data_IF_968998356031
#
_entry.id   IF_968998356031
#
_cell.length_a   1.000
_cell.length_b   1.000
_cell.length_c   1.000
_cell.angle_alpha   90.00
_cell.angle_beta   90.00
_cell.angle_gamma   90.00
#
_symmetry.space_group_name_H-M   'P 1'
#
loop_
_entity.id
_entity.type
_entity.pdbx_description
1 polymer ?
#
# COMPACT_ATOMS: atom_id res chain seq x y z
N UNK A 1 16.70 47.46 27.52
CA UNK A 1 16.05 47.36 25.81
C UNK A 1 15.47 45.97 25.39
N UNK A 2 14.03 46.26 25.69
CA UNK A 2 13.43 45.06 25.03
C UNK A 2 13.95 45.35 23.64
N UNK A 3 13.82 44.31 23.26
CA UNK A 3 13.10 43.89 22.01
C UNK A 3 12.28 42.09 21.77
N UNK A 4 11.29 42.38 21.13
CA UNK A 4 9.95 42.16 21.40
C UNK A 4 9.74 41.22 19.53
N UNK A 5 9.67 39.70 19.42
CA UNK A 5 9.38 39.12 18.50
C UNK A 5 8.34 37.89 18.74
N UNK A 6 6.92 38.12 18.80
CA UNK A 6 6.15 38.09 17.94
C UNK A 6 6.25 36.65 17.58
N UNK A 7 5.12 35.96 18.61
CA UNK A 7 4.59 35.15 17.86
C UNK A 7 5.17 33.74 16.58
N UNK A 8 5.22 32.63 16.98
CA UNK A 8 5.26 31.20 16.83
C UNK A 8 3.84 30.58 17.13
N UNK A 9 2.80 31.16 16.99
CA UNK A 9 1.67 30.01 16.93
C UNK A 9 1.86 28.97 16.17
N UNK A 10 1.47 27.69 17.16
CA UNK A 10 1.35 26.38 17.25
C UNK A 10 1.18 26.13 15.37
N UNK A 11 1.37 26.01 14.61
CA UNK A 11 1.14 25.45 13.19
C UNK A 11 0.33 24.51 13.32
N UNK A 12 -0.79 24.13 13.55
CA UNK A 12 -1.94 23.53 13.54
C UNK A 12 -1.10 22.18 12.44
N UNK A 13 -0.63 21.01 12.81
CA UNK A 13 -0.40 19.68 11.92
C UNK A 13 -1.29 19.77 10.61
N UNK A 14 -0.97 20.92 9.87
CA UNK A 14 -2.39 20.32 8.77
C UNK A 14 -2.01 19.24 8.31
N UNK A 15 -2.86 18.56 8.43
CA UNK A 15 -2.51 16.66 8.21
C UNK A 15 -2.04 16.07 7.06
N UNK A 16 -1.07 16.46 6.82
CA UNK A 16 -0.19 16.05 5.35
C UNK A 16 -0.51 14.89 4.58
N UNK A 17 -0.88 15.00 4.01
CA UNK A 17 -2.00 13.94 3.18
C UNK A 17 -0.86 12.86 2.63
N UNK A 18 -0.23 11.95 3.51
CA UNK A 18 0.36 10.59 2.87
C UNK A 18 -0.03 10.24 1.61
N UNK A 19 0.26 10.18 0.52
CA UNK A 19 0.22 9.46 -0.80
C UNK A 19 0.76 8.29 -0.48
N UNK A 20 0.97 7.50 -0.45
CA UNK A 20 1.82 5.90 -0.36
C UNK A 20 1.14 5.11 -1.31
N UNK A 21 2.41 4.52 -2.34
CA UNK A 21 2.10 3.66 -3.58
C UNK A 21 2.97 2.32 -3.30
N UNK A 22 1.61 1.21 -3.22
CA UNK A 22 2.03 0.08 -2.84
C UNK A 22 2.61 -0.77 -4.14
N UNK A 23 3.73 -1.46 -4.24
CA UNK A 23 3.33 -2.03 -5.17
C UNK A 23 3.90 -3.78 -5.03
N UNK A 24 3.24 -4.46 -5.21
CA UNK A 24 3.19 -6.01 -4.89
C UNK A 24 4.03 -6.83 -6.06
N UNK A 25 4.83 -7.93 -6.12
CA UNK A 25 5.48 -8.44 -6.81
C UNK A 25 5.60 -10.18 -6.67
N UNK A 26 4.80 -10.81 -7.35
CA UNK A 26 4.96 -12.20 -6.85
C UNK A 26 4.94 -13.34 -7.97
N UNK A 27 5.73 -14.33 -8.29
CA UNK A 27 5.69 -15.22 -9.09
C UNK A 27 4.67 -16.00 -9.48
N UNK A 28 3.64 -15.88 -8.49
CA UNK A 28 1.99 -16.60 -8.44
C UNK A 28 1.39 -15.55 -8.29
N UNK A 29 -0.06 -15.78 -9.15
CA UNK A 29 -0.66 -14.04 -10.06
C UNK A 29 -1.65 -14.24 -8.95
N UNK A 30 -2.27 -15.66 -8.92
CA UNK A 30 -3.74 -16.35 -8.18
C UNK A 30 -3.38 -15.77 -6.54
N UNK A 31 -2.22 -16.07 -6.10
CA UNK A 31 -1.48 -15.19 -4.67
C UNK A 31 -2.15 -13.51 -4.90
N UNK A 32 -1.17 -13.22 -5.50
CA UNK A 32 -1.12 -11.96 -6.32
C UNK A 32 -2.27 -10.84 -6.26
N UNK A 33 -3.30 -11.54 -6.73
CA UNK A 33 -4.85 -11.29 -7.17
C UNK A 33 -5.68 -11.35 -5.82
N UNK A 34 -5.15 -12.54 -5.06
CA UNK A 34 -6.26 -12.33 -4.04
C UNK A 34 -5.75 -11.26 -2.94
N UNK A 35 -4.59 -11.10 -2.23
CA UNK A 35 -3.79 -10.09 -1.75
C UNK A 35 -4.32 -8.68 -1.99
N UNK A 36 -4.22 -8.52 -3.21
CA UNK A 36 -4.60 -6.76 -3.80
C UNK A 36 -6.22 -7.12 -3.83
N UNK A 37 -7.21 -7.91 -3.66
CA UNK A 37 -8.88 -7.85 -3.20
C UNK A 37 -8.60 -6.96 -2.27
N UNK A 38 -8.10 -8.14 -0.90
CA UNK A 38 -8.31 -7.72 0.34
C UNK A 38 -7.28 -6.92 0.84
N UNK A 39 -6.56 -6.37 0.38
CA UNK A 39 -6.19 -5.24 0.20
C UNK A 39 -6.82 -3.68 -0.07
N UNK A 40 -7.46 -3.90 -1.18
CA UNK A 40 -8.34 -2.39 -1.28
C UNK A 40 -9.91 -2.90 -0.61
N UNK A 41 -10.22 -3.84 -0.27
CA UNK A 41 -11.68 -4.00 0.58
C UNK A 41 -11.07 -3.76 1.84
N UNK A 42 -10.18 -3.98 2.50
CA UNK A 42 -9.37 -3.24 4.24
C UNK A 42 -9.00 -1.86 4.25
N UNK A 43 -8.99 -0.97 3.24
CA UNK A 43 -9.01 -0.13 2.50
C UNK A 43 -9.67 0.69 2.58
N UNK A 44 -11.09 0.35 2.05
CA UNK A 44 -12.20 0.62 1.70
C UNK A 44 -13.24 0.64 3.08
N UNK A 45 -13.13 -0.56 4.23
CA UNK A 45 -13.98 -0.77 5.11
C UNK A 45 -12.97 0.80 6.11
N UNK A 46 -11.46 1.17 5.89
CA UNK A 46 -11.14 1.91 6.58
C UNK A 46 -11.83 3.35 5.79
N UNK A 47 -12.21 3.63 4.87
CA UNK A 47 -12.36 4.80 4.34
C UNK A 47 -11.41 5.68 3.82
N UNK A 48 -10.56 4.77 3.32
CA UNK A 48 -8.98 5.36 2.61
C UNK A 48 -9.64 5.82 1.31
N UNK A 49 -9.23 6.66 0.75
CA UNK A 49 -9.31 7.14 -1.30
C UNK A 49 -8.16 6.02 -1.67
N UNK A 50 -8.39 5.05 -2.50
CA UNK A 50 -8.31 4.02 -3.29
C UNK A 50 -7.80 4.81 -4.49
N UNK A 51 -6.92 4.42 -5.32
CA UNK A 51 -6.01 4.44 -6.85
C UNK A 51 -6.38 3.09 -6.98
N UNK A 52 -7.27 2.36 -8.46
CA UNK A 52 -7.56 0.83 -8.34
C UNK A 52 -5.53 0.23 -8.71
N UNK A 53 -5.64 -0.98 -8.74
CA UNK A 53 -4.41 -1.41 -8.73
C UNK A 53 -3.86 -1.45 -10.63
N UNK A 54 -3.09 -0.94 -10.28
CA UNK A 54 -1.80 -0.55 -11.65
C UNK A 54 -0.98 -2.06 -12.16
N UNK A 55 -1.63 -2.53 -13.24
CA UNK A 55 -0.85 -4.24 -13.80
C UNK A 55 -0.06 -3.70 -14.69
N UNK A 56 1.53 -3.59 -14.47
CA UNK A 56 2.77 -3.76 -15.06
C UNK A 56 3.13 -4.88 -15.53
N UNK A 57 3.48 -4.74 -17.14
CA UNK A 57 3.81 -5.49 -17.53
C UNK A 57 4.85 -6.80 -16.83
N UNK A 58 4.68 -8.24 -17.13
CA UNK A 58 5.21 -9.12 -16.41
C UNK A 58 6.65 -9.36 -17.10
N UNK A 59 7.56 -9.70 -16.38
CA UNK A 59 9.15 -10.17 -17.13
C UNK A 59 8.53 -12.03 -16.56
N UNK A 60 8.45 -12.45 -18.09
CA UNK A 60 8.76 -14.07 -18.01
C UNK A 60 10.11 -14.62 -17.56
N UNK A 61 10.31 -15.09 -16.48
CA UNK A 61 11.32 -15.63 -15.96
C UNK A 61 11.73 -17.17 -15.96
N UNK A 62 12.54 -17.82 -17.12
CA UNK A 62 12.51 -19.10 -17.20
C UNK A 62 13.44 -19.83 -16.12
N UNK A 63 12.41 -19.52 -14.75
CA UNK A 63 13.42 -20.22 -13.50
C UNK A 63 12.60 -20.14 -12.30
N UNK A 64 12.29 -21.32 -11.70
CA UNK A 64 12.42 -21.19 -10.23
C UNK A 64 10.41 -21.64 -10.03
N UNK A 65 10.49 -23.31 -10.09
CA UNK A 65 9.63 -24.48 -9.50
C UNK A 65 8.62 -23.60 -8.36
N UNK A 66 7.21 -23.38 -8.17
CA UNK A 66 6.93 -23.00 -7.32
C UNK A 66 6.15 -24.43 -6.62
N UNK A 67 6.40 -24.27 -5.97
CA UNK A 67 5.80 -26.13 -4.36
C UNK A 67 4.52 -25.26 -3.90
N UNK A 68 3.70 -24.41 -4.18
CA UNK A 68 2.41 -24.08 -3.23
C UNK A 68 1.88 -25.63 -3.03
N UNK A 69 2.07 -26.03 -1.37
CA UNK A 69 1.81 -26.75 -0.56
C UNK A 69 0.68 -26.34 0.07
N UNK A 70 -0.60 -26.29 -0.70
CA UNK A 70 -1.60 -25.51 0.10
C UNK A 70 -2.42 -26.03 1.44
N UNK A 71 -1.95 -25.78 2.67
CA UNK A 71 -2.10 -26.47 3.89
C UNK A 71 -3.45 -25.50 4.25
N UNK A 72 -4.37 -26.50 4.13
CA UNK A 72 -5.47 -26.68 4.27
C UNK A 72 -5.68 -27.14 5.98
N UNK A 73 -5.50 -26.52 6.58
CA UNK A 73 -6.17 -26.61 7.78
C UNK A 73 -7.51 -26.51 8.02
N UNK A 74 -7.91 -27.31 8.52
CA UNK A 74 -9.19 -27.33 8.91
C UNK A 74 -9.72 -27.19 10.15
#
# INVERSE_FOLDING_TARGET
>A
MAFKDTGKTPVEPEVAIHRIRITLTSRNVKSLEKVCADLIRGAKEKNLKVKGPVRMPTKVSRGGENTDAERKTG
#
